data_IF_360767115271
#
_entry.id   IF_360767115271
#
_cell.length_a   1.000
_cell.length_b   1.000
_cell.length_c   1.000
_cell.angle_alpha   90.00
_cell.angle_beta   90.00
_cell.angle_gamma   90.00
#
_symmetry.space_group_name_H-M   'P 1'
#
loop_
_entity.id
_entity.type
_entity.pdbx_description
1 polymer ?
#
# COMPACT_ATOMS: atom_id res chain seq x y z
N UNK A 1 11.10 4.08 2.60
CA UNK A 1 9.72 4.11 2.42
C UNK A 1 9.31 3.06 3.35
N UNK A 2 9.43 1.41 2.78
CA UNK A 2 8.26 0.85 3.44
C UNK A 2 8.93 0.44 5.33
N UNK A 3 9.89 0.33 5.28
CA UNK A 3 9.85 0.61 6.98
C UNK A 3 9.24 1.65 7.85
N UNK A 4 9.30 2.79 7.26
CA UNK A 4 8.40 3.94 7.99
C UNK A 4 7.05 3.72 7.94
N UNK A 5 6.78 3.17 6.73
CA UNK A 5 5.10 2.49 6.74
C UNK A 5 5.10 1.48 8.21
N UNK A 6 5.82 0.42 7.64
CA UNK A 6 5.87 -0.54 9.12
C UNK A 6 5.64 0.25 10.42
N UNK A 7 6.30 1.09 10.77
CA UNK A 7 6.37 2.30 12.14
C UNK A 7 5.27 2.45 12.22
N UNK A 8 4.88 3.14 11.17
CA UNK A 8 3.52 3.95 11.31
C UNK A 8 2.86 3.17 11.74
N UNK A 9 2.25 1.76 11.02
CA UNK A 9 1.54 1.07 11.14
C UNK A 9 1.40 0.06 12.60
N UNK A 10 2.26 0.06 13.13
CA UNK A 10 2.68 -0.29 14.47
C UNK A 10 1.94 0.54 15.43
N UNK A 11 2.09 2.05 15.06
CA UNK A 11 1.84 3.00 16.51
C UNK A 11 0.25 3.04 16.22
N UNK A 12 -0.39 3.16 14.93
CA UNK A 12 -1.93 3.16 14.50
C UNK A 12 -2.59 2.09 15.42
N UNK A 13 -2.19 0.96 15.18
CA UNK A 13 -2.82 -0.40 15.67
C UNK A 13 -2.37 -0.53 17.11
N UNK A 14 -1.80 0.20 17.85
CA UNK A 14 -1.04 -0.55 18.89
C UNK A 14 -1.96 0.62 19.46
N UNK A 15 -2.46 1.75 19.53
CA UNK A 15 -2.53 3.22 19.79
C UNK A 15 -4.33 2.57 20.22
N UNK A 16 -4.53 2.21 19.10
CA UNK A 16 -6.00 1.91 18.75
C UNK A 16 -6.54 1.13 19.40
N UNK A 17 -5.69 -0.16 19.22
CA UNK A 17 -6.36 -1.74 19.99
C UNK A 17 -6.03 -1.55 21.88
N UNK A 18 -5.22 -0.43 22.34
CA UNK A 18 -4.39 -0.59 23.65
C UNK A 18 -5.17 0.43 24.36
N UNK A 19 -5.55 1.61 23.99
CA UNK A 19 -5.77 2.56 24.66
C UNK A 19 -7.00 2.64 25.18
N UNK A 20 -7.35 2.92 26.26
CA UNK A 20 -8.81 3.19 27.27
C UNK A 20 -9.08 4.30 27.44
N UNK A 21 -10.28 4.45 28.07
CA UNK A 21 -10.77 5.66 28.88
C UNK A 21 -10.52 6.61 28.10
N UNK A 22 -9.70 7.71 29.01
CA UNK A 22 -9.80 9.38 29.04
C UNK A 22 -8.73 8.92 27.91
N UNK A 23 -7.62 8.40 28.08
CA UNK A 23 -6.35 8.45 26.65
C UNK A 23 -7.05 8.18 25.59
N UNK A 24 -8.13 8.03 25.00
CA UNK A 24 -8.64 8.31 23.50
C UNK A 24 -9.37 9.39 23.25
N UNK A 25 -9.84 10.08 24.29
CA UNK A 25 -10.32 11.52 24.26
C UNK A 25 -9.26 12.71 24.11
N UNK A 26 -7.93 12.37 24.44
CA UNK A 26 -6.61 13.15 24.00
C UNK A 26 -6.31 13.34 22.74
N UNK A 27 -5.90 14.59 22.46
CA UNK A 27 -5.53 14.92 21.57
C UNK A 27 -4.12 13.97 20.80
N UNK A 28 -3.37 13.70 21.71
CA UNK A 28 -2.71 12.93 21.51
C UNK A 28 -2.90 11.73 20.64
N UNK A 29 -4.10 10.83 20.56
CA UNK A 29 -4.97 9.98 20.48
C UNK A 29 -4.94 10.51 18.51
N UNK A 30 -5.90 11.53 18.63
CA UNK A 30 -6.11 12.65 17.50
C UNK A 30 -4.85 12.49 16.47
N UNK A 31 -3.86 12.89 17.09
CA UNK A 31 -2.15 13.50 16.27
C UNK A 31 -1.66 12.06 15.90
N UNK A 32 -1.92 11.14 16.79
CA UNK A 32 -1.27 9.40 16.15
C UNK A 32 -2.60 9.59 15.06
N UNK A 33 -3.74 9.00 15.17
CA UNK A 33 -4.46 8.81 14.32
C UNK A 33 -4.29 9.37 12.64
N UNK A 34 -3.88 10.73 12.98
CA UNK A 34 -3.69 11.41 11.57
C UNK A 34 -2.27 10.83 10.78
N UNK A 35 -1.29 10.50 11.42
CA UNK A 35 -0.18 9.79 11.11
C UNK A 35 -0.38 8.42 10.37
N UNK A 36 -1.22 7.68 11.49
CA UNK A 36 -1.58 6.82 11.07
C UNK A 36 -2.85 6.21 9.67
N UNK A 37 -3.14 7.43 8.88
CA UNK A 37 -3.31 7.45 7.20
C UNK A 37 -2.31 7.35 6.72
N UNK A 38 -1.19 7.39 6.86
CA UNK A 38 0.07 7.26 6.14
C UNK A 38 0.40 5.73 6.04
N UNK A 39 0.26 4.71 6.66
CA UNK A 39 0.58 3.35 6.32
C UNK A 39 -0.13 2.56 5.39
N UNK A 40 -0.88 3.12 4.94
CA UNK A 40 -1.46 2.22 3.70
C UNK A 40 -1.65 3.41 2.26
N UNK A 41 -1.64 4.35 2.19
CA UNK A 41 -1.22 4.89 1.24
C UNK A 41 0.12 4.70 0.60
N UNK A 42 1.12 4.45 2.13
CA UNK A 42 2.13 4.69 1.69
C UNK A 42 2.53 2.33 0.97
N UNK A 43 1.65 1.69 1.63
CA UNK A 43 2.51 0.42 1.13
C UNK A 43 2.21 0.25 -0.22
N UNK A 44 0.28 0.90 -0.87
CA UNK A 44 -0.22 0.85 -2.38
C UNK A 44 0.89 1.67 -2.86
N UNK A 45 1.12 3.02 -2.91
CA UNK A 45 2.53 3.39 -3.35
C UNK A 45 3.55 2.73 -4.30
N UNK A 46 4.09 2.44 -2.69
CA UNK A 46 5.30 1.44 -2.93
C UNK A 46 5.13 0.33 -3.65
N UNK A 47 3.66 -0.53 -3.84
CA UNK A 47 3.46 -1.43 -4.43
C UNK A 47 3.45 -0.97 -5.92
N UNK A 48 2.50 0.10 -6.26
CA UNK A 48 3.27 0.91 -7.89
C UNK A 48 4.39 0.91 -8.23
N UNK A 49 5.41 1.90 -7.83
CA UNK A 49 6.43 2.02 -7.75
C UNK A 49 7.43 0.59 -7.87
N UNK A 50 6.64 -0.62 -7.28
CA UNK A 50 7.40 -2.09 -7.39
C UNK A 50 7.10 -2.67 -8.84
N UNK A 51 6.00 -2.21 -8.87
CA UNK A 51 5.12 -3.03 -9.74
C UNK A 51 5.72 -2.29 -11.36
N UNK A 52 6.06 -1.02 -11.08
CA UNK A 52 6.83 -0.34 -12.34
C UNK A 52 8.09 -0.88 -12.58
N UNK A 53 8.84 -1.18 -11.95
CA UNK A 53 10.48 -1.47 -11.75
C UNK A 53 10.38 -2.90 -12.33
N UNK A 54 9.14 -4.22 -12.13
CA UNK A 54 9.47 -5.42 -12.87
C UNK A 54 8.69 -5.35 -14.08
N UNK A 55 7.48 -4.36 -14.23
CA UNK A 55 7.34 -4.43 -15.50
C UNK A 55 8.04 -3.70 -16.89
N UNK A 56 8.89 -3.07 -16.24
CA UNK A 56 9.78 -2.20 -17.12
C UNK A 56 11.08 -3.21 -17.16
N UNK A 57 11.18 -3.99 -16.74
CA UNK A 57 12.29 -5.36 -16.74
C UNK A 57 11.77 -6.66 -17.77
N UNK A 58 10.45 -6.94 -17.27
CA UNK A 58 9.87 -7.28 -18.30
C UNK A 58 10.03 -6.66 -19.87
N UNK A 59 9.35 -5.83 -20.08
CA UNK A 59 9.56 -5.15 -21.17
C UNK A 59 10.81 -5.26 -22.06
N UNK A 60 12.29 -4.58 -21.50
CA UNK A 60 13.53 -4.73 -21.24
C UNK A 60 13.93 -6.03 -22.23
N UNK A 61 13.41 -7.00 -21.58
CA UNK A 61 13.56 -8.54 -21.62
C UNK A 61 12.62 -9.16 -22.79
N UNK A 62 12.05 -8.43 -23.51
CA UNK A 62 11.00 -8.20 -24.96
C UNK A 62 10.30 -9.30 -24.88
N UNK A 63 9.74 -9.14 -23.42
CA UNK A 63 8.49 -10.08 -23.23
C UNK A 63 7.20 -9.72 -24.38
N UNK A 64 6.25 -10.60 -24.90
CA UNK A 64 4.69 -10.03 -25.28
C UNK A 64 4.20 -9.13 -24.46
N UNK A 65 3.13 -8.24 -24.47
CA UNK A 65 2.48 -7.43 -23.48
C UNK A 65 1.02 -8.64 -22.94
N UNK A 66 1.07 -9.38 -23.57
CA UNK A 66 0.21 -10.52 -23.06
C UNK A 66 0.88 -11.41 -21.84
N UNK A 67 1.72 -11.57 -21.92
CA UNK A 67 3.29 -12.50 -21.22
C UNK A 67 2.96 -11.49 -19.93
N UNK A 68 3.69 -10.00 -19.94
CA UNK A 68 3.51 -9.39 -19.00
C UNK A 68 2.54 -9.08 -17.69
N UNK A 69 0.86 -9.25 -18.58
CA UNK A 69 0.16 -8.89 -18.08
C UNK A 69 -0.48 -10.61 -17.38
N UNK A 70 0.00 -11.74 -17.64
CA UNK A 70 -0.42 -12.63 -17.05
C UNK A 70 0.90 -12.84 -15.78
N UNK A 71 2.05 -12.37 -16.33
CA UNK A 71 3.06 -12.55 -15.20
C UNK A 71 2.49 -11.59 -14.13
N UNK A 72 2.23 -10.58 -14.04
CA UNK A 72 1.85 -9.45 -12.79
C UNK A 72 0.78 -9.44 -12.46
N UNK A 73 -0.08 -10.40 -13.50
CA UNK A 73 -1.52 -10.43 -12.86
C UNK A 73 -1.73 -11.54 -11.52
N UNK A 74 -0.85 -12.75 -12.38
CA UNK A 74 -0.34 -13.81 -11.07
C UNK A 74 -0.06 -13.44 -10.06
N UNK A 75 0.85 -12.39 -9.95
CA UNK A 75 1.50 -12.02 -8.73
C UNK A 75 0.62 -11.04 -8.04
N UNK A 76 -0.40 -10.52 -8.84
CA UNK A 76 -1.26 -9.82 -7.62
C UNK A 76 -2.05 -10.78 -7.10
N UNK A 77 -2.43 -12.14 -7.92
CA UNK A 77 -3.09 -13.15 -7.43
C UNK A 77 -2.78 -13.47 -6.65
N UNK A 78 -1.83 -13.95 -6.27
CA UNK A 78 -0.78 -14.59 -5.32
C UNK A 78 -1.05 -13.58 -4.26
N UNK A 79 -0.78 -12.20 -3.99
CA UNK A 79 -1.24 -11.39 -2.61
C UNK A 79 -2.47 -11.20 -2.41
N UNK A 80 -3.17 -10.87 -3.48
CA UNK A 80 -5.01 -11.21 -2.81
C UNK A 80 -5.28 -12.32 -2.17
N UNK A 81 -4.60 -13.55 -3.00
CA UNK A 81 -4.68 -15.13 -2.31
C UNK A 81 -4.29 -15.25 -1.08
N UNK A 82 -2.98 -14.35 -0.60
CA UNK A 82 -2.19 -14.20 0.89
C UNK A 82 -3.37 -13.45 1.88
N UNK A 83 -4.00 -12.27 1.19
CA UNK A 83 -5.00 -11.58 2.18
C UNK A 83 -6.15 -12.63 2.61
N UNK A 84 -6.83 -13.41 1.70
CA UNK A 84 -7.95 -14.25 2.20
C UNK A 84 -7.42 -15.68 3.22
N UNK A 85 -5.99 -15.72 3.01
CA UNK A 85 -5.92 -16.83 3.29
C UNK A 85 -5.54 -15.77 5.10
N UNK A 86 -4.37 -14.68 5.06
CA UNK A 86 -4.65 -14.29 6.42
C UNK A 86 -6.04 -13.95 7.25
N UNK A 87 -7.33 -13.83 6.56
CA UNK A 87 -8.46 -13.60 6.69
C UNK A 87 -9.07 -14.85 7.59
N UNK A 88 -9.03 -15.96 6.75
CA UNK A 88 -9.18 -17.74 6.84
C UNK A 88 -8.20 -17.89 8.49
N UNK A 89 -6.89 -17.43 8.56
CA UNK A 89 -6.13 -17.58 9.53
C UNK A 89 -6.71 -16.79 11.03
N UNK A 90 -6.89 -15.60 10.92
CA UNK A 90 -7.67 -14.80 11.72
C UNK A 90 -8.73 -15.25 12.49
N UNK A 91 -9.77 -15.83 11.44
CA UNK A 91 -10.99 -16.25 12.29
C UNK A 91 -11.07 -17.47 12.70
N UNK A 92 -9.78 -18.42 12.39
CA UNK A 92 -9.36 -19.76 12.94
C UNK A 92 -9.27 -19.83 14.31
N UNK A 93 -7.92 -18.28 14.66
CA UNK A 93 -7.88 -17.99 15.89
C UNK A 93 -8.60 -17.45 16.77
N UNK A 94 -9.73 -17.03 16.29
CA UNK A 94 -10.45 -16.05 16.94
C UNK A 94 -11.64 -17.27 17.00
N UNK A 95 -11.73 -18.32 16.92
CA UNK A 95 -12.86 -18.97 16.76
C UNK A 95 -14.10 -19.13 17.65
N UNK A 96 -14.89 -18.98 17.29
CA UNK A 96 -16.27 -18.69 18.49
C UNK A 96 -16.30 -17.07 19.37
N UNK A 97 -15.39 -16.29 18.63
CA UNK A 97 -15.26 -14.75 19.39
C UNK A 97 -15.37 -13.86 17.98
N UNK A 98 -15.45 -14.29 16.89
CA UNK A 98 -14.95 -13.47 15.79
C UNK A 98 -16.67 -14.14 15.00
N UNK A 99 -17.25 -13.01 13.98
CA UNK A 99 -18.60 -12.91 13.17
C UNK A 99 -17.77 -14.19 11.76
N UNK A 100 -19.01 -15.36 11.68
CA UNK A 100 -18.33 -15.21 10.28
C UNK A 100 -18.72 -13.85 9.12
N UNK A 101 -19.17 -13.29 9.26
CA UNK A 101 -18.75 -11.90 8.02
C UNK A 101 -17.19 -11.22 8.18
N UNK A 102 -16.56 -11.91 9.57
CA UNK A 102 -14.82 -11.59 9.08
C UNK A 102 -14.11 -11.70 8.40
N UNK A 103 -14.47 -13.09 7.90
CA UNK A 103 -14.01 -13.80 6.69
C UNK A 103 -13.82 -13.03 5.46
N UNK A 104 -14.96 -11.99 4.95
CA UNK A 104 -15.11 -11.43 4.37
C UNK A 104 -14.73 -9.87 4.05
N UNK A 105 -13.89 -9.46 5.36
CA UNK A 105 -13.52 -8.18 5.99
C UNK A 105 -12.51 -7.68 4.31
N UNK A 106 -12.66 -6.58 3.81
CA UNK A 106 -11.30 -6.24 2.95
C UNK A 106 -10.55 -5.51 3.23
N UNK A 107 -9.61 -5.75 3.48
CA UNK A 107 -8.00 -5.49 3.73
C UNK A 107 -7.35 -4.80 2.71
N UNK A 108 -6.02 -4.58 3.27
CA UNK A 108 -4.94 -3.64 2.52
C UNK A 108 -4.37 -4.46 1.37
N UNK A 109 -4.45 -6.23 2.27
CA UNK A 109 -3.61 -7.33 1.25
C UNK A 109 -4.54 -7.56 -0.02
N UNK A 110 -5.98 -7.49 0.49
CA UNK A 110 -6.84 -7.94 -0.71
C UNK A 110 -6.69 -6.58 -2.15
N UNK A 111 -7.15 -5.28 -1.12
CA UNK A 111 -6.61 -3.98 -2.34
C UNK A 111 -5.47 -3.89 -2.98
N UNK A 112 -4.01 -4.01 -2.71
CA UNK A 112 -2.87 -4.20 -2.55
C UNK A 112 -2.71 -5.17 -4.00
N UNK A 113 -3.11 -6.54 -3.48
CA UNK A 113 -3.43 -7.81 -4.99
C UNK A 113 -4.58 -7.13 -6.11
N UNK A 114 -5.75 -6.97 -5.85
CA UNK A 114 -6.20 -6.22 -6.80
C UNK A 114 -6.01 -5.14 -7.56
N UNK A 115 -4.92 -4.22 -6.76
CA UNK A 115 -4.33 -2.86 -7.77
C UNK A 115 -3.57 -3.67 -8.49
N UNK A 116 -3.02 -4.21 -7.85
CA UNK A 116 -1.82 -5.41 -8.74
C UNK A 116 -2.37 -5.71 -10.41
N UNK A 117 -3.45 -6.36 -10.09
CA UNK A 117 -4.65 -7.03 -11.21
C UNK A 117 -4.97 -6.08 -12.08
N UNK A 118 -5.28 -5.28 -11.47
CA UNK A 118 -5.22 -3.80 -12.33
C UNK A 118 -4.74 -3.09 -13.30
N UNK A 119 -3.41 -2.74 -12.40
CA UNK A 119 -2.09 -2.60 -13.22
C UNK A 119 -1.96 -2.76 -14.32
N UNK A 120 -2.24 -4.59 -13.74
CA UNK A 120 -1.26 -5.63 -15.17
C UNK A 120 -2.38 -5.60 -16.37
N UNK A 121 -3.20 -4.96 -16.23
CA UNK A 121 -4.40 -4.95 -17.45
C UNK A 121 -4.50 -3.71 -18.02
N UNK A 122 -4.02 -2.74 -17.02
CA UNK A 122 -3.66 -1.21 -17.84
C UNK A 122 -2.52 -1.59 -18.50
N UNK A 123 -1.18 -2.06 -17.58
CA UNK A 123 -0.09 -1.90 -18.45
C UNK A 123 -0.30 -3.08 -19.94
N UNK A 124 -0.99 -4.07 -19.71
CA UNK A 124 -1.42 -5.13 -21.01
C UNK A 124 -1.97 -4.02 -22.28
N UNK A 125 -3.10 -3.26 -21.87
CA UNK A 125 -3.84 -2.41 -22.99
C UNK A 125 -2.75 -1.68 -23.50
N UNK A 126 -2.34 -0.75 -22.97
CA UNK A 126 -1.85 0.32 -23.21
C UNK A 126 -0.48 -0.07 -24.36
N UNK A 127 -0.11 -1.25 -23.58
CA UNK A 127 1.19 -1.76 -24.29
C UNK A 127 0.69 -2.38 -25.61
N UNK A 128 -0.57 -3.11 -25.54
CA UNK A 128 -1.17 -3.57 -27.12
C UNK A 128 -1.35 -2.44 -27.96
N UNK A 129 -2.36 -1.08 -27.48
CA UNK A 129 -2.71 -0.71 -28.10
C UNK A 129 -1.92 0.32 -29.01
N UNK A 130 -0.49 0.34 -27.99
CA UNK A 130 1.17 1.07 -28.88
C UNK A 130 1.75 0.50 -29.68
N UNK A 131 1.82 -0.94 -29.53
CA UNK A 131 2.41 -1.59 -30.62
C UNK A 131 2.25 -1.52 -31.55
N UNK A 132 0.20 -1.64 -31.95
CA UNK A 132 -0.79 -1.91 -32.88
C UNK A 132 -0.42 -0.26 -33.69
N UNK A 133 -0.17 0.53 -32.54
CA UNK A 133 0.13 1.80 -33.50
C UNK A 133 1.45 2.61 -34.02
N UNK A 134 2.49 1.36 -33.37
CA UNK A 134 3.71 1.36 -33.46
C UNK A 134 4.29 0.80 -34.91
N UNK A 135 3.74 -0.29 -35.18
CA UNK A 135 3.81 -1.14 -36.43
C UNK A 135 4.13 -0.48 -37.81
N UNK A 136 3.75 0.78 -37.83
CA UNK A 136 3.70 1.73 -39.10
C UNK A 136 5.08 2.30 -39.00
N UNK A 137 6.30 1.83 -38.86
CA UNK A 137 7.55 2.08 -39.31
C UNK A 137 8.54 3.39 -38.61
N UNK A 138 8.59 3.65 -37.35
CA UNK A 138 9.52 4.42 -36.89
C UNK A 138 10.40 3.97 -35.60
N UNK A 139 11.66 4.69 -35.17
CA UNK A 139 13.06 4.26 -35.33
C UNK A 139 12.76 3.76 -33.62
N UNK A 140 14.00 2.66 -33.69
CA UNK A 140 13.97 1.96 -32.34
C UNK A 140 14.34 2.30 -30.88
N UNK A 141 15.14 4.01 -31.25
CA UNK A 141 16.00 4.89 -30.24
C UNK A 141 14.83 5.98 -29.87
N UNK A 142 13.64 6.49 -29.98
CA UNK A 142 12.75 6.95 -29.80
C UNK A 142 11.82 6.28 -29.21
N UNK A 143 11.38 5.07 -29.77
CA UNK A 143 10.37 3.90 -29.19
C UNK A 143 10.22 3.85 -27.77
N UNK A 144 11.57 3.49 -27.02
CA UNK A 144 11.16 3.34 -25.56
C UNK A 144 10.92 4.22 -24.57
N UNK A 145 10.78 6.19 -24.91
CA UNK A 145 10.80 7.16 -24.03
C UNK A 145 8.79 6.70 -24.25
N UNK A 146 8.18 6.42 -25.37
CA UNK A 146 7.52 7.07 -25.75
C UNK A 146 6.04 5.96 -24.99
N UNK A 147 6.71 4.91 -24.98
CA UNK A 147 5.75 3.43 -24.06
C UNK A 147 5.47 3.85 -22.82
N UNK A 148 6.99 4.48 -21.95
CA UNK A 148 6.68 5.10 -20.66
C UNK A 148 6.05 5.92 -20.63
N UNK A 149 5.62 7.25 -21.95
CA UNK A 149 5.27 8.52 -21.22
C UNK A 149 3.74 7.68 -21.24
N UNK A 150 3.36 6.98 -22.48
CA UNK A 150 2.09 6.49 -22.62
C UNK A 150 1.73 5.91 -21.34
N UNK A 151 2.23 4.86 -20.30
CA UNK A 151 1.66 4.14 -19.28
C UNK A 151 2.00 4.94 -17.91
N UNK A 152 2.81 6.11 -17.89
CA UNK A 152 2.79 7.20 -17.04
C UNK A 152 1.35 8.00 -17.25
N UNK A 153 1.21 8.19 -18.21
CA UNK A 153 -0.16 9.09 -18.31
C UNK A 153 -1.52 8.05 -18.42
N UNK A 154 -1.28 7.24 -18.87
CA UNK A 154 -2.16 6.06 -18.50
C UNK A 154 -2.88 5.44 -16.90
N UNK A 155 -1.45 6.16 -16.44
CA UNK A 155 -2.01 5.71 -14.77
C UNK A 155 -2.12 6.69 -14.03
N UNK A 156 -1.56 8.10 -14.49
CA UNK A 156 -1.89 9.30 -13.76
C UNK A 156 -3.62 9.32 -14.21
N UNK A 157 -4.29 9.28 -15.38
CA UNK A 157 -5.76 9.37 -15.83
C UNK A 157 -6.53 8.29 -14.60
N UNK A 158 -6.42 6.77 -14.67
CA UNK A 158 -6.72 6.03 -14.02
C UNK A 158 -6.09 6.39 -12.49
N UNK A 159 -5.48 6.67 -11.97
CA UNK A 159 -5.73 7.43 -10.83
C UNK A 159 -6.34 8.88 -10.27
N UNK A 160 -6.95 9.61 -11.11
CA UNK A 160 -7.41 10.69 -11.41
C UNK A 160 -8.89 10.16 -11.80
N UNK A 161 -9.09 8.91 -12.71
CA UNK A 161 -10.69 8.76 -12.64
C UNK A 161 -11.20 7.78 -11.28
N UNK A 162 -10.12 7.20 -10.83
CA UNK A 162 -10.28 6.78 -8.87
C UNK A 162 -10.57 7.51 -8.53
N UNK A 163 -10.09 8.88 -8.00
CA UNK A 163 -10.37 10.09 -7.31
C UNK A 163 -11.70 10.26 -7.19
N UNK A 164 -11.92 10.51 -8.35
CA UNK A 164 -13.13 11.64 -9.32
C UNK A 164 -14.59 10.63 -8.69
N UNK A 165 -14.27 9.40 -9.17
CA UNK A 165 -15.70 8.23 -9.11
C UNK A 165 -15.71 8.01 -7.57
N UNK A 166 -15.00 8.07 -7.08
CA UNK A 166 -14.53 7.90 -5.54
C UNK A 166 -16.55 8.60 -4.52
N UNK A 167 -16.76 9.35 -5.00
CA UNK A 167 -17.51 10.47 -4.10
C UNK A 167 -18.66 9.38 -4.62
N UNK A 168 -18.90 9.72 -6.18
CA UNK A 168 -20.40 9.00 -6.51
C UNK A 168 -20.71 7.60 -5.87
N UNK A 169 -19.69 6.64 -6.17
CA UNK A 169 -19.74 5.84 -5.59
C UNK A 169 -19.99 5.50 -4.36
N UNK A 170 -19.84 5.94 -3.59
CA UNK A 170 -19.93 6.31 -1.95
C UNK A 170 -21.16 6.59 -1.73
N UNK A 171 -21.96 7.27 -2.80
CA UNK A 171 -23.10 8.33 -2.51
C UNK A 171 -24.38 8.13 -3.56
N UNK A 172 -24.38 8.73 -4.37
CA UNK A 172 -25.35 8.42 -5.24
C UNK A 172 -24.88 7.40 -6.48
N UNK A 173 -23.93 6.58 -6.48
CA UNK A 173 -24.00 5.58 -7.57
C UNK A 173 -23.59 4.62 -6.65
N UNK A 174 -23.83 4.56 -5.41
CA UNK A 174 -23.68 3.13 -4.59
C UNK A 174 -24.20 1.65 -5.14
N UNK A 175 -23.57 0.87 -5.35
CA UNK A 175 -24.19 -0.15 -6.03
C UNK A 175 -24.52 -1.32 -4.91
N UNK A 176 -25.73 -0.91 -4.29
CA UNK A 176 -26.92 -1.13 -3.25
C UNK A 176 -27.43 -2.75 -3.83
N UNK A 177 -27.27 -2.90 -4.92
CA UNK A 177 -27.87 -4.39 -6.00
C UNK A 177 -26.16 -5.31 -5.39
N UNK A 178 -25.52 -4.99 -5.17
CA UNK A 178 -24.77 -6.03 -5.02
C UNK A 178 -24.40 -6.39 -3.52
N UNK A 179 -24.44 -7.90 -3.01
CA UNK A 179 -23.99 -8.58 -2.40
C UNK A 179 -22.92 -7.67 -1.33
N UNK A 180 -23.27 -7.78 -0.19
CA UNK A 180 -22.35 -6.90 0.97
C UNK A 180 -20.78 -7.24 0.36
N UNK A 181 -20.08 -8.20 0.41
CA UNK A 181 -19.04 -9.11 0.16
C UNK A 181 -18.35 -7.96 -1.04
N UNK A 182 -18.91 -7.97 -2.18
CA UNK A 182 -18.19 -7.54 -3.12
C UNK A 182 -18.67 -5.86 -3.34
N UNK A 183 -19.51 -5.78 -2.87
CA UNK A 183 -19.91 -3.97 -2.58
C UNK A 183 -18.86 -3.52 -1.80
N UNK A 184 -18.11 -4.31 -0.50
CA UNK A 184 -17.08 -3.75 0.68
C UNK A 184 -15.78 -3.79 -0.06
N UNK A 185 -15.63 -4.13 -1.70
CA UNK A 185 -14.41 -3.99 -2.71
C UNK A 185 -14.58 -2.17 -3.04
N UNK A 186 -15.64 -1.82 -3.21
CA UNK A 186 -16.17 -1.18 -4.11
C UNK A 186 -15.86 0.31 -2.89
N UNK A 187 -16.52 0.40 -2.00
CA UNK A 187 -16.91 1.64 -0.87
C UNK A 187 -16.84 1.17 0.04
N UNK A 188 -16.41 -0.25 0.48
CA UNK A 188 -16.01 -0.51 2.19
C UNK A 188 -17.50 -0.13 3.23
N UNK A 189 -18.61 -0.79 2.60
CA UNK A 189 -19.71 -0.79 3.18
C UNK A 189 -19.79 -1.93 4.22
N UNK A 190 -19.39 -3.04 3.96
CA UNK A 190 -19.52 -4.47 5.20
C UNK A 190 -20.73 -4.63 4.68
N UNK A 191 -21.39 -5.44 6.12
CA UNK A 191 -22.85 -5.87 6.56
C UNK A 191 -23.32 -4.01 7.04
N UNK A 192 -22.59 -3.42 7.66
CA UNK A 192 -23.25 -2.47 8.15
C UNK A 192 -23.98 -1.48 7.19
N UNK A 193 -24.08 -1.34 5.96
CA UNK A 193 -24.66 -0.41 5.21
C UNK A 193 -24.03 1.21 5.34
N UNK A 194 -23.08 1.16 5.75
CA UNK A 194 -22.18 2.26 5.79
C UNK A 194 -20.56 2.41 5.45
N UNK A 195 -20.08 3.38 5.13
CA UNK A 195 -18.54 3.08 4.80
C UNK A 195 -18.12 3.04 5.84
N UNK A 196 -17.18 2.32 5.93
CA UNK A 196 -16.03 2.09 7.24
C UNK A 196 -14.45 2.77 7.46
N UNK A 197 -14.21 3.35 8.02
CA UNK A 197 -12.60 3.81 8.20
C UNK A 197 -11.82 3.04 8.39
N UNK A 198 -12.13 2.18 8.83
CA UNK A 198 -10.80 0.85 8.86
C UNK A 198 -11.02 -0.23 7.71
N UNK A 199 -11.81 -0.20 6.92
CA UNK A 199 -12.09 -0.95 5.66
C UNK A 199 -11.15 -0.35 3.90
N UNK A 200 -10.25 -0.74 3.68
CA UNK A 200 -9.47 -0.27 2.56
C UNK A 200 -10.70 -0.82 1.60
N UNK A 201 -11.58 -0.31 0.78
CA UNK A 201 -12.06 -0.52 -0.25
C UNK A 201 -10.92 -0.04 -2.16
N UNK A 202 -11.47 -0.42 -2.60
CA UNK A 202 -10.35 -0.30 -4.43
C UNK A 202 -10.78 1.34 -4.44
N UNK A 203 -12.12 1.96 -3.98
CA UNK A 203 -12.53 3.81 -4.18
C UNK A 203 -11.95 4.14 -2.86
N UNK A 204 -11.21 4.96 -2.16
CA UNK A 204 -10.12 5.67 -3.50
C UNK A 204 -8.96 4.75 -3.26
N UNK A 205 -8.58 3.84 -2.56
CA UNK A 205 -7.36 3.20 -2.21
C UNK A 205 -6.37 3.21 -3.59
N UNK A 206 -7.04 2.79 -4.64
CA UNK A 206 -6.50 1.76 -5.50
C UNK A 206 -5.45 3.32 -5.92
N UNK A 207 -6.23 4.10 -6.34
CA UNK A 207 -5.52 5.58 -6.76
C UNK A 207 -3.89 6.14 -5.99
N UNK A 208 -3.52 5.17 -5.34
CA UNK A 208 -2.43 5.73 -4.67
C UNK A 208 -1.64 4.80 -5.13
N UNK A 209 -2.29 3.23 -5.69
CA UNK A 209 -1.16 2.25 -6.10
C UNK A 209 -0.40 2.77 -7.62
N UNK A 210 -2.03 3.48 -8.14
CA UNK A 210 -1.80 3.88 -9.83
C UNK A 210 -0.40 5.52 -9.33
N UNK A 211 -1.01 6.15 -8.84
CA UNK A 211 0.17 7.13 -8.36
C UNK A 211 1.53 6.87 -8.12
N UNK A 212 1.63 5.33 -7.39
CA UNK A 212 3.37 5.07 -7.19
C UNK A 212 3.31 4.44 -8.55
N UNK A 213 2.28 3.51 -9.60
CA UNK A 213 3.08 3.25 -10.92
C UNK A 213 3.57 4.06 -11.57
N UNK A 214 2.77 5.68 -12.10
CA UNK A 214 3.66 6.89 -12.36
C UNK A 214 4.90 6.57 -12.12
N UNK A 215 4.74 7.33 -10.73
CA UNK A 215 5.79 7.45 -10.49
C UNK A 215 6.73 6.54 -10.11
N UNK A 216 7.10 5.22 -10.22
CA UNK A 216 7.71 4.48 -10.78
C UNK A 216 8.39 4.52 -11.64
N UNK A 217 7.56 4.47 -12.94
CA UNK A 217 7.86 4.77 -14.44
C UNK A 217 9.11 5.66 -14.53
N UNK A 218 8.45 7.08 -13.94
CA UNK A 218 9.38 8.44 -14.12
C UNK A 218 10.76 7.86 -13.15
N UNK A 219 11.00 7.58 -11.86
CA UNK A 219 12.23 7.12 -11.26
C UNK A 219 12.87 5.88 -11.82
N UNK A 220 12.62 5.04 -12.81
CA UNK A 220 13.34 4.13 -13.65
C UNK A 220 13.66 4.28 -14.73
N UNK A 221 13.55 5.59 -15.30
CA UNK A 221 13.95 6.11 -16.82
C UNK A 221 15.35 5.90 -16.58
N UNK A 222 16.06 5.90 -17.71
CA UNK A 222 16.83 6.11 -18.00
C UNK A 222 17.63 7.80 -17.32
N UNK A 223 17.12 8.43 -17.53
CA UNK A 223 17.43 9.97 -17.64
C UNK A 223 17.58 10.00 -15.98
N UNK A 224 16.46 9.82 -15.07
CA UNK A 224 15.55 9.92 -13.49
C UNK A 224 17.03 9.04 -13.18
N UNK A 225 17.45 7.89 -13.37
CA UNK A 225 18.73 7.12 -12.71
C UNK A 225 20.55 7.73 -12.83
N UNK A 226 20.15 8.65 -13.80
CA UNK A 226 21.49 9.25 -13.90
C UNK A 226 20.89 11.01 -13.10
N UNK A 227 20.16 10.83 -12.87
CA UNK A 227 19.37 12.29 -11.99
C UNK A 227 19.00 12.49 -11.09
N UNK A 228 18.91 10.78 -9.84
CA UNK A 228 17.73 10.65 -9.14
C UNK A 228 17.46 11.74 -8.11
N UNK A 229 18.75 12.04 -7.57
CA UNK A 229 17.97 13.21 -7.13
C UNK A 229 17.43 14.58 -6.98
N UNK A 230 17.60 15.00 -8.22
CA UNK A 230 16.97 15.95 -9.15
C UNK A 230 15.49 15.66 -9.41
N UNK A 231 15.20 14.25 -9.73
CA UNK A 231 13.97 13.66 -10.10
C UNK A 231 13.20 13.58 -9.05
N UNK A 232 13.86 13.05 -7.86
CA UNK A 232 12.75 12.97 -6.40
C UNK A 232 12.71 14.52 -5.58
N UNK A 233 13.12 15.98 -6.24
CA UNK A 233 13.46 16.89 -5.90
C UNK A 233 11.87 17.35 -6.38
N UNK A 234 12.35 16.81 -7.45
CA UNK A 234 10.93 17.50 -8.72
C UNK A 234 9.71 17.04 -8.22
N UNK A 235 9.83 15.58 -7.70
CA UNK A 235 8.43 14.99 -7.24
C UNK A 235 8.07 16.24 -6.04
N UNK A 236 9.12 16.04 -5.02
CA UNK A 236 8.92 17.16 -3.98
C UNK A 236 7.91 18.34 -4.16
N UNK A 237 8.57 19.09 -4.83
CA UNK A 237 8.18 20.01 -5.52
C UNK A 237 6.82 20.16 -6.44
N UNK A 238 6.32 19.01 -7.07
CA UNK A 238 4.87 18.75 -7.36
C UNK A 238 4.25 18.33 -6.57
N UNK A 239 4.87 17.77 -5.20
CA UNK A 239 4.12 17.51 -4.10
C UNK A 239 3.35 18.34 -3.17
N UNK A 240 4.35 18.94 -3.05
CA UNK A 240 3.86 20.21 -2.43
C UNK A 240 3.10 21.50 -3.24
N UNK A 241 3.15 21.48 -4.32
CA UNK A 241 1.93 22.15 -5.12
C UNK A 241 0.88 21.19 -5.10
N UNK A 242 0.56 20.26 -4.79
CA UNK A 242 -0.41 19.06 -5.05
C UNK A 242 -1.28 19.73 -3.57
N UNK A 243 -0.27 19.63 -2.42
CA UNK A 243 -0.67 20.03 -1.03
C UNK A 243 -1.46 21.71 -0.94
N UNK A 244 -0.90 22.33 -1.62
CA UNK A 244 -0.63 23.53 -1.50
C UNK A 244 -2.74 23.49 -2.24
N UNK A 245 -2.65 23.12 -3.28
CA UNK A 245 -3.55 23.17 -4.50
C UNK A 245 -4.77 22.37 -3.74
N UNK A 246 -4.72 21.29 -2.96
CA UNK A 246 -5.78 20.65 -2.00
C UNK A 246 -6.90 21.26 -1.13
N UNK A 247 -5.22 22.05 -0.40
CA UNK A 247 -5.61 22.54 0.92
C UNK A 247 -6.51 23.78 0.02
N UNK A 248 -6.35 24.49 -0.66
CA UNK A 248 -6.83 25.43 -1.56
C UNK A 248 -8.51 25.39 -2.22
N UNK A 249 -8.43 24.19 -2.75
CA UNK A 249 -9.39 24.14 -3.64
C UNK A 249 -10.52 23.25 -2.02
N UNK A 250 -10.02 23.07 -0.92
CA UNK A 250 -11.06 22.30 -0.02
C UNK A 250 -11.19 23.61 1.04
N UNK A 251 -10.85 24.97 0.57
CA UNK A 251 -11.24 26.12 1.18
C UNK A 251 -11.67 27.22 0.07
N UNK A 252 -12.00 26.61 -1.01
CA UNK A 252 -12.65 27.35 -2.10
C UNK A 252 -14.30 27.38 -1.93
N UNK A 253 -15.26 28.05 -2.38
CA UNK A 253 -16.72 28.15 -2.19
C UNK A 253 -17.58 26.97 -3.30
N UNK A 254 -16.25 26.83 -4.37
CA UNK A 254 -16.74 25.46 -4.81
C UNK A 254 -16.66 23.95 -4.82
N UNK A 255 -17.63 23.62 -4.87
CA UNK A 255 -18.21 22.32 -4.64
C UNK A 255 -18.39 21.39 -5.91
N UNK A 256 -16.99 20.37 -5.68
CA UNK A 256 -18.23 19.72 -7.07
C UNK A 256 -18.99 18.80 -7.02
N UNK A 257 -19.13 18.33 -5.93
CA UNK A 257 -19.80 17.25 -5.53
C UNK A 257 -20.77 17.94 -4.52
N UNK A 258 -22.24 16.97 -4.12
CA UNK A 258 -23.46 17.86 -3.38
C UNK A 258 -22.87 17.11 -2.16
N UNK A 259 -22.26 15.91 -1.80
CA UNK A 259 -21.65 15.38 -0.11
C UNK A 259 -20.28 15.32 -0.30
N UNK A 260 -20.23 16.62 0.80
CA UNK A 260 -19.01 16.42 1.69
C UNK A 260 -18.75 15.49 2.38
N UNK A 261 -17.28 14.90 2.03
CA UNK A 261 -16.36 13.98 3.24
C UNK A 261 -15.32 14.03 2.84
N UNK A 262 -14.59 15.02 3.51
CA UNK A 262 -13.24 14.85 3.69
C UNK A 262 -12.41 13.73 3.63
N UNK A 263 -12.81 13.08 4.76
CA UNK A 263 -11.30 11.87 4.82
C UNK A 263 -11.94 10.66 4.26
N UNK A 264 -13.15 10.58 3.62
CA UNK A 264 -13.80 8.83 3.03
C UNK A 264 -13.39 9.26 1.80
N UNK A 265 -14.09 10.13 1.13
CA UNK A 265 -14.56 10.39 -0.57
C UNK A 265 -13.75 12.08 -1.54
N UNK A 266 -12.96 12.83 -0.74
CA UNK A 266 -13.06 13.64 -1.07
C UNK A 266 -11.53 13.40 -2.30
N UNK A 267 -12.10 14.37 -3.24
CA UNK A 267 -10.22 14.17 -4.30
C UNK A 267 -9.35 14.88 -3.72
N UNK A 268 -9.78 15.91 -2.91
CA UNK A 268 -8.62 16.95 -2.38
C UNK A 268 -8.03 16.05 -0.94
N UNK A 269 -8.52 15.21 -0.69
CA UNK A 269 -7.97 14.68 0.62
C UNK A 269 -6.74 13.72 0.15
N UNK A 270 -7.36 12.44 -1.23
CA UNK A 270 -6.77 11.53 -2.23
C UNK A 270 -4.98 13.01 -3.20
N UNK A 271 -5.64 14.21 -3.03
CA UNK A 271 -4.63 14.93 -3.35
C UNK A 271 -3.50 15.11 -2.71
N UNK A 272 -4.28 15.58 -1.84
CA UNK A 272 -2.93 16.19 -0.54
C UNK A 272 -2.41 14.71 0.09
N UNK A 273 -2.85 13.61 0.07
CA UNK A 273 -1.98 12.36 0.38
C UNK A 273 -0.97 11.77 -0.70
N UNK A 274 -1.00 11.95 -1.92
CA UNK A 274 -0.75 11.89 -2.75
C UNK A 274 0.45 12.68 -3.17
N UNK A 275 0.45 14.03 -2.96
CA UNK A 275 1.51 15.07 -2.49
C UNK A 275 2.68 14.54 -1.71
N UNK A 276 1.77 14.30 -0.17
CA UNK A 276 3.29 13.72 1.19
C UNK A 276 3.78 12.69 0.93
N UNK A 277 3.00 11.32 -0.09
CA UNK A 277 3.96 10.33 -0.53
C UNK A 277 4.38 10.94 -1.50
N UNK A 278 4.94 12.00 -2.28
CA UNK A 278 6.17 12.63 -3.28
C UNK A 278 6.98 13.18 -2.12
N UNK A 279 6.74 14.04 -1.38
CA UNK A 279 7.33 14.63 -0.22
C UNK A 279 8.03 13.76 0.51
N UNK A 280 7.39 12.16 1.16
CA UNK A 280 8.01 11.59 1.63
C UNK A 280 9.17 10.49 0.91
N UNK A 281 8.69 10.20 -0.68
CA UNK A 281 9.94 9.54 -1.17
C UNK A 281 11.37 10.36 -1.07
N UNK A 282 11.48 11.72 -1.49
CA UNK A 282 12.39 12.59 -1.46
C UNK A 282 13.36 12.30 -0.48
N UNK A 283 12.21 12.48 1.65
CA UNK A 283 12.49 12.52 2.30
C UNK A 283 13.33 11.28 2.75
N UNK A 284 12.85 9.95 1.97
CA UNK A 284 13.27 8.37 2.39
C UNK A 284 14.79 8.82 1.59
N UNK A 285 14.47 9.24 0.37
CA UNK A 285 15.86 9.28 -0.27
C UNK A 285 17.23 9.90 0.52
N UNK A 286 16.81 11.06 0.84
CA UNK A 286 17.97 11.36 1.73
C UNK A 286 18.23 11.14 2.96
N UNK A 287 17.23 10.32 3.91
CA UNK A 287 17.26 9.82 4.83
C UNK A 287 18.45 8.20 4.67
N UNK A 288 18.23 7.55 3.20
CA UNK A 288 19.31 6.54 2.89
C UNK A 288 20.34 7.23 2.04
N UNK A 289 20.86 7.96 1.73
CA UNK A 289 21.52 8.36 1.33
C UNK A 289 22.55 9.34 1.99
N UNK A 290 22.17 9.86 2.84
CA UNK A 290 22.91 11.21 3.75
C UNK A 290 22.20 10.99 5.26
N UNK A 291 21.60 10.16 6.07
CA UNK A 291 20.67 9.99 7.16
C UNK A 291 21.73 8.99 8.08
N UNK A 292 21.27 8.62 9.04
CA UNK A 292 22.30 7.47 10.02
C UNK A 292 21.86 5.91 9.27
N UNK A 293 20.66 5.88 8.03
CA UNK A 293 20.83 4.46 7.32
C UNK A 293 22.20 4.63 6.56
N UNK A 294 22.83 5.13 6.70
CA UNK A 294 24.41 5.04 5.66
C UNK A 294 25.38 4.73 7.04
N UNK A 295 25.20 4.89 8.56
CA UNK A 295 25.94 4.65 9.22
C UNK A 295 25.86 3.12 9.93
N UNK A 296 25.47 1.91 9.01
CA UNK A 296 25.22 0.68 9.44
C UNK A 296 23.93 0.13 9.45
N UNK A 297 23.55 -0.95 10.72
CA UNK A 297 22.44 -1.67 10.30
C UNK A 297 21.29 -0.79 11.10
N UNK A 298 20.21 -0.64 9.74
CA UNK A 298 19.00 0.36 9.66
C UNK A 298 17.99 -0.74 9.86
N UNK A 299 17.10 -0.50 11.15
CA UNK A 299 16.12 -1.50 11.47
C UNK A 299 14.88 -0.94 10.71
N UNK A 300 14.92 0.07 10.29
CA UNK A 300 13.70 0.35 9.24
C UNK A 300 13.90 -0.19 7.55
N UNK A 301 15.00 -0.48 7.50
CA UNK A 301 15.55 -1.08 6.19
C UNK A 301 15.15 -2.08 6.04
N UNK A 302 15.74 -2.78 7.26
CA UNK A 302 14.94 -4.30 7.69
C UNK A 302 13.48 -4.77 7.86
N UNK A 303 12.83 -3.82 8.36
CA UNK A 303 11.52 -3.90 8.60
C UNK A 303 10.94 -3.90 7.10
N UNK A 304 11.42 -2.88 6.46
CA UNK A 304 10.61 -2.97 5.02
C UNK A 304 11.17 -4.17 4.02
N UNK A 305 12.01 -5.11 4.11
CA UNK A 305 12.00 -6.20 3.51
C UNK A 305 11.57 -7.30 3.82
N UNK A 306 11.35 -7.61 4.83
CA UNK A 306 10.31 -8.30 5.42
C UNK A 306 8.87 -8.07 5.43
N UNK A 307 8.17 -6.96 5.37
CA UNK A 307 6.90 -6.14 6.00
C UNK A 307 5.83 -6.89 5.42
N UNK A 308 5.65 -7.82 4.90
CA UNK A 308 4.44 -8.74 4.98
C UNK A 308 4.58 -9.77 6.04
N UNK A 309 6.04 -10.35 6.34
CA UNK A 309 6.06 -10.82 7.85
C UNK A 309 5.53 -10.26 8.73
N UNK A 310 6.13 -8.99 8.65
CA UNK A 310 5.89 -7.93 10.12
C UNK A 310 4.45 -7.97 10.13
N UNK A 311 4.02 -7.69 9.45
CA UNK A 311 2.26 -7.38 8.83
C UNK A 311 1.70 -7.99 9.60
N UNK A 312 1.69 -9.38 8.88
CA UNK A 312 1.29 -10.75 9.23
C UNK A 312 1.02 -10.95 10.85
N UNK A 313 2.64 -11.10 11.51
CA UNK A 313 2.31 -11.10 13.13
C UNK A 313 2.12 -10.30 13.93
N UNK A 314 2.73 -8.99 13.79
CA UNK A 314 2.20 -7.91 14.79
C UNK A 314 0.76 -7.66 14.66
N UNK A 315 -0.33 -7.74 13.71
CA UNK A 315 -1.78 -7.88 14.15
C UNK A 315 -2.04 -8.67 15.00
N UNK A 316 -1.68 -9.90 14.99
CA UNK A 316 -2.06 -11.10 16.27
C UNK A 316 -1.52 -10.76 17.64
N UNK A 317 -0.45 -9.79 17.74
CA UNK A 317 -0.03 -9.45 18.80
C UNK A 317 -0.72 -8.04 19.32
N UNK A 318 -1.65 -7.53 18.49
CA UNK A 318 -2.41 -5.93 18.34
C UNK A 318 -4.09 -6.23 18.67
N UNK A 319 -4.60 -6.82 18.01
CA UNK A 319 -5.89 -7.20 17.93
C UNK A 319 -6.05 -8.50 18.30
N UNK A 320 -5.50 -9.45 17.67
CA UNK A 320 -5.54 -10.92 17.90
C UNK A 320 -5.92 -11.74 19.04
N UNK A 321 -5.38 -12.88 19.33
CA UNK A 321 -6.44 -13.44 20.88
C UNK A 321 -4.73 -13.26 21.87
N UNK A 322 -3.75 -13.18 21.03
CA UNK A 322 -2.43 -13.06 22.04
C UNK A 322 -1.96 -11.65 21.90
N UNK A 323 -2.81 -11.04 22.21
CA UNK A 323 -2.71 -9.06 22.52
C UNK A 323 -1.74 -9.09 23.64
N UNK A 324 -0.34 -8.51 23.12
CA UNK A 324 0.61 -8.15 24.41
C UNK A 324 0.46 -7.54 25.49
N UNK A 325 -0.59 -6.51 25.10
CA UNK A 325 -1.40 -5.62 26.33
C UNK A 325 -2.71 -6.00 26.62
N UNK A 326 -3.27 -5.85 27.80
CA UNK A 326 -4.91 -5.65 27.36
C UNK A 326 -5.62 -4.61 26.68
N UNK A 327 -6.33 -4.56 26.00
CA UNK A 327 -7.09 -4.07 25.00
C UNK A 327 -8.24 -2.96 25.61
N UNK A 328 -7.88 -1.80 25.13
CA UNK A 328 -9.03 -1.15 25.89
C UNK A 328 -8.83 -0.53 27.28
N UNK A 329 -7.83 -0.66 27.69
CA UNK A 329 -7.79 -0.14 29.25
C UNK A 329 -6.29 0.52 29.49
N UNK A 330 -5.54 0.72 28.18
CA UNK A 330 -3.50 0.95 28.44
C UNK A 330 -4.18 2.50 28.52
N UNK A 331 -2.94 2.75 29.33
CA UNK A 331 -2.41 4.61 29.59
C UNK A 331 -1.53 4.65 28.36
N UNK A 332 -1.45 6.32 28.18
CA UNK A 332 -0.45 6.67 27.02
C UNK A 332 0.81 6.09 27.03
N UNK A 333 1.34 5.46 28.25
CA UNK A 333 2.46 5.66 28.95
C UNK A 333 3.07 4.34 28.67
N UNK A 334 1.87 3.08 29.21
CA UNK A 334 1.90 1.94 29.05
C UNK A 334 2.01 1.04 27.52
N UNK A 335 0.71 2.17 26.64
CA UNK A 335 0.59 1.62 25.32
C UNK A 335 2.14 1.93 24.39
N UNK A 336 2.76 2.80 24.86
CA UNK A 336 4.14 3.24 24.03
C UNK A 336 5.17 2.54 24.34
N UNK A 337 5.17 1.58 25.66
CA UNK A 337 6.01 0.82 25.80
C UNK A 337 6.10 -0.36 25.28
N UNK A 338 4.92 -0.69 25.17
CA UNK A 338 4.23 -1.59 24.20
C UNK A 338 4.71 -1.94 22.90
N UNK A 339 4.54 0.02 22.46
CA UNK A 339 4.64 -0.48 20.99
C UNK A 339 6.29 -0.43 20.55
N UNK A 340 7.12 0.17 21.88
CA UNK A 340 8.48 0.19 21.53
C UNK A 340 8.59 -1.20 21.34
N UNK A 341 8.01 -2.38 22.30
CA UNK A 341 8.35 -3.64 22.56
C UNK A 341 8.13 -4.70 21.27
N UNK A 342 6.87 -4.42 20.73
CA UNK A 342 6.45 -4.97 19.36
C UNK A 342 7.64 -4.46 18.32
N UNK A 343 7.79 -3.28 18.19
CA UNK A 343 8.56 -2.70 17.34
C UNK A 343 10.00 -3.33 17.13
N UNK A 344 10.66 -3.74 18.71
CA UNK A 344 11.92 -4.08 18.74
C UNK A 344 11.69 -5.81 18.28
N UNK A 345 10.69 -6.69 19.18
CA UNK A 345 10.21 -8.00 18.67
C UNK A 345 10.48 -7.74 17.42
N UNK A 346 9.34 -7.25 16.33
CA UNK A 346 9.65 -7.41 15.21
C UNK A 346 10.77 -7.19 14.12
N UNK A 347 11.66 -6.43 14.59
CA UNK A 347 13.23 -6.17 14.46
C UNK A 347 13.76 -7.68 14.28
N UNK A 348 14.00 -7.44 15.54
CA UNK A 348 14.44 -9.15 16.18
C UNK A 348 13.68 -10.71 14.60
N UNK A 349 12.71 -10.54 14.42
CA UNK A 349 11.70 -11.32 13.74
C UNK A 349 12.45 -11.44 12.43
N UNK A 350 12.71 -10.12 12.50
CA UNK A 350 12.69 -9.92 11.02
C UNK A 350 14.05 -10.21 10.26
N UNK A 351 15.27 -10.04 11.56
CA UNK A 351 16.40 -10.32 11.49
C UNK A 351 16.40 -12.01 11.38
N UNK A 352 15.58 -12.33 12.31
CA UNK A 352 16.02 -14.39 11.99
C UNK A 352 15.32 -14.48 10.85
N UNK A 353 14.20 -13.73 10.40
CA UNK A 353 14.14 -14.42 9.03
C UNK A 353 15.02 -14.27 7.81
N UNK A 354 15.88 -13.38 7.83
CA UNK A 354 16.55 -12.58 6.64
C UNK A 354 18.31 -13.79 7.25
N UNK A 355 18.40 -13.78 8.15
CA UNK A 355 19.51 -14.60 8.56
C UNK A 355 19.85 -15.91 8.55
N UNK A 356 18.74 -16.65 8.65
CA UNK A 356 18.00 -17.82 8.73
C UNK A 356 17.91 -18.14 7.30
N UNK A 357 19.05 -19.31 6.78
CA UNK A 357 18.72 -19.66 5.47
C UNK A 357 17.96 -20.88 5.30
N UNK A 358 16.70 -20.72 5.32
CA UNK A 358 15.58 -21.87 5.23
C UNK A 358 15.93 -22.53 4.46
N UNK A 359 16.37 -23.02 3.40
CA UNK A 359 16.64 -23.70 1.96
C UNK A 359 18.09 -24.72 2.48
N UNK A 360 18.75 -24.35 3.71
CA UNK A 360 19.79 -25.09 4.16
C UNK A 360 18.97 -25.92 5.15
N UNK A 361 18.49 -25.77 5.87
CA UNK A 361 17.73 -26.11 7.10
C UNK A 361 16.63 -27.49 6.16
N UNK A 362 15.99 -27.15 5.86
CA UNK A 362 14.97 -27.91 4.98
C UNK A 362 15.59 -29.15 3.96
N UNK A 363 16.84 -29.11 3.74
CA UNK A 363 17.44 -29.93 3.00
C UNK A 363 18.15 -30.55 4.35
N UNK A 364 18.44 -30.29 5.42
CA UNK A 364 19.50 -30.65 6.85
C UNK A 364 17.83 -31.40 7.23
N UNK A 365 16.90 -31.33 7.39
CA UNK A 365 15.60 -32.24 7.91
C UNK A 365 14.91 -32.98 7.02
N UNK A 366 15.16 -32.76 5.37
CA UNK A 366 14.97 -34.07 4.43
C UNK A 366 15.85 -34.98 4.30
N UNK A 367 17.27 -34.49 4.49
CA UNK A 367 18.61 -35.60 4.82
C UNK A 367 18.47 -36.96 6.25
N UNK A 368 17.48 -35.98 6.92
CA UNK A 368 17.05 -36.60 8.27
C UNK A 368 16.21 -37.65 8.51
N UNK A 369 15.05 -36.96 7.73
CA UNK A 369 13.83 -38.07 7.51
C UNK A 369 14.13 -39.41 6.64
N UNK A 370 15.64 -39.00 5.83
CA UNK A 370 15.84 -40.51 4.47
C UNK A 370 17.35 -41.24 5.05
N UNK A 371 17.42 -40.60 6.04
CA UNK A 371 18.18 -42.17 6.90
C UNK A 371 17.93 -42.70 8.03
N UNK A 372 17.09 -43.94 7.36
CA UNK A 372 16.90 -44.78 8.84
C UNK A 372 17.82 -44.87 9.58
N UNK A 373 17.41 -45.57 11.01
CA UNK A 373 17.89 -45.99 11.97
C UNK A 373 18.80 -46.97 11.41
#
# INVERSE_FOLDING_TARGET
>A
MRGLACVLMFQTHCYDAWLGGDARKTRFLTGSQLLGTLPAPLFLFLAGISFALVTDKLIRKGLTPAAITRTMARRGAEILAFGLLFRLQEFLIAWGWAPWSDLLRVDVLNIIGLSMILMALLCGFTLTVWRKTSDSGQEMSQSVSRWRAALVIASIVVAALIALLTPPLHTTWRPNWLPWPLESYINGCHNLGVPQGWLFPLFPWAAFAFAGLAAGFIVFSDRARNQTAKTLALFAAVGALAILAAYGFDHSSFHLYSVYNYWHTSPNFLMMRVGLLLVIALLSYAWCRWGLATRGFSPLIQLGQTSLLVYWVHIEFVYGRFSILPKRVQTISSASWGLLEITVFMVILSLVRTKIDWKKIKGKIMIRRVQPA
#
